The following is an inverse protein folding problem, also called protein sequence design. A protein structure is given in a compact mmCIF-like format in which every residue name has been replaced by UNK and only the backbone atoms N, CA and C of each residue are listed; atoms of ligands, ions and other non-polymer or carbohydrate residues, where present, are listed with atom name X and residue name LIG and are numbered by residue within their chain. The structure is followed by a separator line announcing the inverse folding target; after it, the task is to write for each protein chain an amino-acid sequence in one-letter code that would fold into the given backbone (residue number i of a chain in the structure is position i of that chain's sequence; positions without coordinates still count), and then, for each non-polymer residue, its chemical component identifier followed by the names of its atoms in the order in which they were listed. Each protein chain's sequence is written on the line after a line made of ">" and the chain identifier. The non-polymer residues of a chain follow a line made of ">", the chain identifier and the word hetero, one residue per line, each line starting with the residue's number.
data_IF_726556463250
#
_entry.id   IF_726556463250
#
_cell.length_a   1.000
_cell.length_b   1.000
_cell.length_c   1.000
_cell.angle_alpha   90.00
_cell.angle_beta   90.00
_cell.angle_gamma   90.00
#
_symmetry.space_group_name_H-M   'P 1'
#
loop_
_entity.id
_entity.type
_entity.pdbx_description
1 polymer ?
#
# COMPACT_ATOMS: atom_id res chain seq x y z
N UNK A 1 -18.64 30.64 -8.92
CA UNK A 1 -18.01 29.48 -8.89
C UNK A 1 -17.20 28.80 -7.90
N UNK A 2 -17.77 28.71 -6.73
CA UNK A 2 -17.11 28.27 -5.52
C UNK A 2 -16.36 27.12 -5.95
N UNK A 3 -15.00 26.79 -6.07
CA UNK A 3 -13.81 25.85 -5.54
C UNK A 3 -14.34 24.79 -5.04
N UNK A 4 -14.83 23.47 -5.43
CA UNK A 4 -15.29 22.26 -4.67
C UNK A 4 -14.37 22.21 -3.35
N UNK A 5 -14.52 22.37 -2.14
CA UNK A 5 -13.00 21.72 -1.11
C UNK A 5 -12.39 20.91 -1.87
N UNK A 6 -10.94 20.83 -1.71
CA UNK A 6 -10.19 19.82 -2.11
C UNK A 6 -10.37 18.57 -1.31
N UNK A 7 -10.82 17.20 -1.98
CA UNK A 7 -10.62 16.52 -1.30
C UNK A 7 -9.42 15.54 -0.84
N UNK A 8 -9.07 16.38 0.38
CA UNK A 8 -7.66 15.56 0.64
C UNK A 8 -8.50 14.54 1.56
N UNK A 9 -7.94 13.57 1.56
CA UNK A 9 -8.10 12.64 2.13
C UNK A 9 -8.43 13.21 3.46
N UNK A 10 -8.80 12.95 4.25
CA UNK A 10 -9.52 13.26 5.57
C UNK A 10 -8.76 12.06 6.28
N UNK A 11 -7.45 11.29 6.25
CA UNK A 11 -7.50 10.35 6.76
C UNK A 11 -5.79 10.04 7.37
N UNK A 12 -5.64 11.51 7.97
CA UNK A 12 -4.47 11.13 8.38
C UNK A 12 -4.19 11.80 10.09
N UNK A 13 -4.36 11.37 11.08
CA UNK A 13 -3.61 12.02 12.22
C UNK A 13 -2.79 12.99 11.23
N UNK A 14 -1.37 13.54 11.55
CA UNK A 14 -0.59 13.82 11.01
C UNK A 14 -0.39 13.21 9.33
N UNK A 15 -0.63 14.43 8.55
CA UNK A 15 -0.03 14.70 7.08
C UNK A 15 1.19 14.52 7.04
N UNK A 16 1.95 13.17 7.23
CA UNK A 16 3.33 12.83 7.01
C UNK A 16 3.11 12.79 5.36
N UNK A 17 4.48 13.47 4.82
CA UNK A 17 5.37 12.96 4.08
C UNK A 17 6.41 12.70 3.79
N UNK A 18 7.03 11.84 3.12
CA UNK A 18 8.31 11.06 3.15
C UNK A 18 9.32 11.41 1.82
N UNK A 19 10.26 11.68 2.08
CA UNK A 19 10.91 12.16 1.06
C UNK A 19 12.61 11.32 1.19
N UNK A 20 12.82 10.53 0.39
CA UNK A 20 14.13 9.93 -0.10
C UNK A 20 14.46 10.61 -1.05
N UNK A 21 15.33 11.05 -0.57
CA UNK A 21 16.78 11.58 -2.33
C UNK A 21 18.13 11.06 -2.23
N UNK A 22 18.33 10.33 -3.40
CA UNK A 22 19.27 9.67 -3.76
C UNK A 22 20.47 10.29 -4.27
N UNK A 23 21.26 10.73 -3.92
CA UNK A 23 21.96 11.97 -4.28
C UNK A 23 23.35 10.97 -5.30
N UNK A 24 23.56 11.13 -6.66
CA UNK A 24 24.41 10.06 -7.23
C UNK A 24 26.11 10.45 -7.07
N UNK A 25 26.17 11.69 -6.34
CA UNK A 25 27.30 11.66 -5.45
C UNK A 25 27.86 10.72 -4.77
N UNK A 26 26.76 10.23 -3.97
CA UNK A 26 27.13 9.20 -2.86
C UNK A 26 27.57 7.87 -3.44
N UNK A 27 27.37 7.61 -4.87
CA UNK A 27 28.08 6.43 -5.00
C UNK A 27 29.26 6.99 -6.65
N UNK A 28 29.69 8.37 -6.71
CA UNK A 28 30.89 8.56 -7.39
C UNK A 28 30.23 8.91 -8.57
N UNK A 29 29.05 9.20 -8.63
CA UNK A 29 28.45 9.54 -10.19
C UNK A 29 27.78 10.57 -10.20
N UNK A 30 27.83 11.16 -11.36
CA UNK A 30 27.37 11.94 -12.35
C UNK A 30 25.83 11.86 -12.85
N UNK A 31 24.72 12.40 -12.57
CA UNK A 31 22.73 12.36 -13.57
C UNK A 31 23.31 12.21 -14.54
N UNK A 32 22.71 11.20 -15.24
CA UNK A 32 22.69 10.51 -16.51
C UNK A 32 21.96 11.56 -17.53
N UNK A 33 20.89 12.17 -17.14
CA UNK A 33 19.81 13.53 -17.59
C UNK A 33 20.85 14.48 -18.11
N UNK A 34 19.68 15.37 -19.60
CA UNK A 34 20.79 16.11 -20.23
C UNK A 34 21.04 17.26 -19.19
N UNK A 35 20.28 17.76 -17.56
CA UNK A 35 20.73 18.80 -17.03
C UNK A 35 21.83 18.33 -15.69
N UNK A 36 22.21 17.19 -15.86
CA UNK A 36 22.92 16.58 -15.01
C UNK A 36 22.86 17.04 -13.48
N UNK A 37 21.76 16.81 -13.15
CA UNK A 37 20.97 17.33 -11.61
C UNK A 37 19.69 16.16 -11.25
N UNK A 38 19.87 15.80 -10.65
CA UNK A 38 19.27 15.16 -10.00
C UNK A 38 17.58 16.22 -9.95
N UNK A 39 16.24 15.71 -10.40
CA UNK A 39 15.26 16.22 -10.50
C UNK A 39 14.05 15.84 -9.96
N UNK A 40 13.40 14.95 -10.54
CA UNK A 40 11.63 14.50 -9.98
C UNK A 40 12.42 13.04 -9.00
N UNK A 41 11.90 12.69 -8.36
CA UNK A 41 12.27 11.65 -7.27
C UNK A 41 11.80 10.29 -8.46
N UNK A 42 12.93 9.50 -8.45
CA UNK A 42 12.77 8.16 -9.22
C UNK A 42 11.72 7.19 -9.28
N UNK A 43 11.33 6.26 -9.18
CA UNK A 43 10.38 5.09 -9.02
C UNK A 43 10.92 4.10 -7.75
N UNK A 44 12.45 3.99 -7.52
CA UNK A 44 13.09 3.69 -6.44
C UNK A 44 12.55 4.52 -5.29
N UNK A 45 13.08 5.42 -5.07
CA UNK A 45 12.82 6.47 -4.28
C UNK A 45 11.16 6.84 -3.95
N UNK A 46 10.42 6.96 -4.77
CA UNK A 46 9.04 6.70 -4.49
C UNK A 46 8.49 5.51 -3.65
N UNK A 47 9.28 4.44 -4.20
CA UNK A 47 8.90 3.06 -3.26
C UNK A 47 9.49 3.40 -2.08
N UNK A 48 10.91 3.25 -1.86
CA UNK A 48 11.50 3.63 -0.64
C UNK A 48 10.51 4.86 0.54
N UNK A 49 10.03 5.91 0.07
CA UNK A 49 9.22 6.84 0.73
C UNK A 49 7.75 6.20 0.87
N UNK A 50 7.24 4.90 0.49
CA UNK A 50 5.99 4.59 0.57
C UNK A 50 6.09 3.19 1.47
N UNK A 51 7.30 2.89 1.78
CA UNK A 51 7.85 1.73 2.05
C UNK A 51 7.91 2.37 3.99
N UNK A 52 8.69 3.82 3.82
CA UNK A 52 8.53 4.37 5.23
C UNK A 52 7.94 4.78 5.86
N UNK A 53 6.89 5.23 4.79
CA UNK A 53 5.43 6.05 5.34
C UNK A 53 4.71 5.17 5.72
N UNK A 54 4.29 3.56 5.27
CA UNK A 54 3.38 3.33 6.07
C UNK A 54 3.37 2.56 6.97
N UNK A 55 4.74 2.24 7.51
CA UNK A 55 4.58 2.07 8.96
C UNK A 55 4.53 2.97 9.86
N UNK A 56 5.33 3.77 9.55
CA UNK A 56 5.17 4.87 10.49
C UNK A 56 4.09 6.03 10.79
N UNK A 57 3.04 6.22 9.56
CA UNK A 57 1.22 7.00 9.55
C UNK A 57 0.42 6.30 11.15
N UNK A 58 0.14 5.19 11.30
CA UNK A 58 -0.36 4.86 12.19
C UNK A 58 0.07 5.26 13.43
N UNK A 59 1.38 4.76 13.71
CA UNK A 59 2.27 5.92 14.89
C UNK A 59 1.78 6.99 15.33
N UNK A 60 1.64 7.91 14.73
CA UNK A 60 0.86 9.29 15.34
C UNK A 60 0.08 8.90 16.04
N UNK A 61 -0.34 10.07 17.21
CA UNK A 61 -0.94 10.22 18.03
C UNK A 61 -2.62 10.43 17.17
N UNK A 62 -3.70 9.90 16.92
CA UNK A 62 -4.94 10.73 16.34
C UNK A 62 -5.38 12.08 16.50
N UNK A 63 -5.42 12.47 17.71
CA UNK A 63 -5.25 13.79 17.75
C UNK A 63 -4.26 15.05 17.04
N UNK A 64 -2.66 14.45 16.99
CA UNK A 64 -1.76 15.14 16.99
C UNK A 64 -2.07 14.89 15.13
N UNK A 65 -2.19 16.85 14.56
CA UNK A 65 -2.91 17.05 13.10
C UNK A 65 -2.28 17.98 12.10
N UNK A 66 -0.30 18.02 12.93
CA UNK A 66 0.38 19.00 12.21
C UNK A 66 0.87 18.12 11.14
N UNK A 67 1.06 19.13 10.44
CA UNK A 67 2.04 18.44 8.94
C UNK A 67 3.11 17.69 9.40
N UNK A 68 3.70 16.65 8.81
CA UNK A 68 5.17 16.22 9.58
C UNK A 68 5.47 15.90 8.32
N UNK A 69 7.18 16.43 7.59
CA UNK A 69 7.41 15.87 6.73
C UNK A 69 9.11 14.93 7.18
N UNK A 70 9.06 14.25 6.59
CA UNK A 70 10.53 13.04 7.08
C UNK A 70 11.62 13.03 5.66
N UNK A 71 12.50 13.36 5.74
CA UNK A 71 13.51 14.08 4.56
C UNK A 71 14.60 13.11 4.98
N UNK A 72 15.33 12.11 4.22
CA UNK A 72 15.97 10.98 4.30
C UNK A 72 17.15 11.30 2.63
N UNK A 73 18.58 11.45 3.02
CA UNK A 73 19.46 11.87 2.07
C UNK A 73 20.56 10.69 2.30
N UNK A 74 20.89 10.01 0.78
CA UNK A 74 21.59 9.22 1.01
C UNK A 74 22.87 9.90 1.08
N UNK A 75 23.77 10.01 1.89
CA UNK A 75 25.10 11.34 1.40
C UNK A 75 26.29 9.97 1.51
N UNK A 76 26.57 8.67 1.34
CA UNK A 76 27.45 7.85 0.82
C UNK A 76 26.57 6.29 0.56
N UNK A 77 27.55 6.00 -0.77
CA UNK A 77 26.85 4.31 -0.75
C UNK A 77 27.85 3.35 -1.89
N UNK A 78 28.17 2.26 -1.30
CA UNK A 78 29.26 1.56 -1.58
C UNK A 78 28.82 0.23 -2.36
N UNK A 79 27.35 0.61 -2.45
CA UNK A 79 26.71 -0.56 -3.47
C UNK A 79 26.75 -1.88 -2.90
N UNK A 80 27.12 -2.80 -1.53
CA UNK A 80 26.72 -3.22 -0.86
C UNK A 80 25.57 -3.78 -0.57
N UNK A 81 25.27 -3.21 0.20
CA UNK A 81 23.60 -3.06 0.76
C UNK A 81 22.59 -1.96 0.26
N UNK A 82 20.90 -2.41 0.08
CA UNK A 82 20.59 -1.48 -0.34
C UNK A 82 19.88 -0.57 1.08
N UNK A 83 20.04 0.89 0.64
CA UNK A 83 19.73 2.10 1.49
C UNK A 83 18.53 2.31 1.97
N UNK A 84 17.34 1.18 1.83
CA UNK A 84 16.08 1.20 2.54
C UNK A 84 15.79 0.84 3.86
N UNK A 85 16.44 -0.31 4.21
CA UNK A 85 16.13 -0.92 5.57
C UNK A 85 17.01 0.28 6.83
N UNK A 86 18.69 1.26 5.94
CA UNK A 86 19.11 1.70 6.59
C UNK A 86 18.24 3.47 7.21
N UNK A 87 17.62 3.56 5.65
CA UNK A 87 16.84 4.80 5.83
C UNK A 87 15.49 4.44 6.49
N UNK A 88 15.12 3.50 6.94
CA UNK A 88 14.12 2.90 7.98
C UNK A 88 14.69 3.52 9.49
N UNK A 89 15.77 2.91 9.63
CA UNK A 89 16.56 3.06 10.62
C UNK A 89 16.86 4.30 11.00
N UNK A 90 17.28 4.95 10.00
CA UNK A 90 17.68 6.74 10.17
C UNK A 90 16.07 7.41 10.62
N UNK A 91 14.84 7.06 10.10
CA UNK A 91 13.57 7.26 10.27
C UNK A 91 13.00 6.91 11.84
N UNK A 92 13.64 5.88 12.65
CA UNK A 92 13.02 5.11 13.83
C UNK A 92 13.82 6.32 14.77
N UNK A 93 15.32 6.30 14.46
CA UNK A 93 16.21 6.87 15.34
C UNK A 93 15.76 8.69 15.87
N UNK A 94 15.16 9.44 13.98
CA UNK A 94 15.35 10.72 14.03
C UNK A 94 13.78 11.07 14.88
N UNK A 95 12.11 9.87 14.62
CA UNK A 95 11.67 9.88 15.04
C UNK A 95 11.53 9.93 16.53
N UNK A 96 12.14 9.12 17.29
CA UNK A 96 12.38 8.99 18.52
C UNK A 96 13.12 10.00 19.47
N UNK A 97 14.11 11.03 18.66
CA UNK A 97 14.50 12.26 19.64
C UNK A 97 13.36 13.53 19.22
N UNK A 98 12.70 13.28 18.00
CA UNK A 98 12.32 14.70 17.53
C UNK A 98 11.33 15.30 18.63
N UNK A 99 11.12 14.03 19.95
CA UNK A 99 9.68 14.31 20.75
C UNK A 99 8.41 14.40 20.04
N UNK A 100 7.89 14.50 18.85
CA UNK A 100 6.48 14.37 18.00
C UNK A 100 5.66 12.96 18.71
N UNK A 101 4.28 12.99 19.08
CA UNK A 101 3.63 11.89 19.53
C UNK A 101 3.53 10.70 19.28
N UNK A 102 4.41 9.84 19.02
CA UNK A 102 4.66 8.92 18.32
C UNK A 102 4.19 7.77 19.37
N UNK A 103 3.86 6.67 18.61
CA UNK A 103 3.53 5.43 19.93
C UNK A 103 4.49 4.12 19.07
N UNK A 104 5.46 4.05 19.92
CA UNK A 104 6.52 3.02 19.60
C UNK A 104 7.93 3.21 18.62
N UNK A 105 8.50 2.52 18.83
CA UNK A 105 9.98 3.49 18.14
C UNK A 105 9.73 2.05 16.67
N UNK A 106 9.89 2.59 15.26
CA UNK A 106 10.36 1.99 14.10
C UNK A 106 11.60 0.80 14.04
N UNK A 107 10.83 -0.11 14.05
CA UNK A 107 11.98 -1.21 13.42
C UNK A 107 11.83 -1.75 12.07
N UNK A 108 12.82 -1.85 11.40
CA UNK A 108 12.99 -2.78 10.21
C UNK A 108 14.08 -4.18 9.78
N UNK A 109 13.67 -4.71 9.00
CA UNK A 109 14.75 -5.84 8.54
C UNK A 109 14.15 -6.39 6.54
N UNK A 110 15.46 -6.30 6.36
CA UNK A 110 15.14 -6.96 4.59
C UNK A 110 15.58 -8.17 5.19
N UNK A 111 15.14 -9.40 4.79
CA UNK A 111 15.02 -10.78 4.99
C UNK A 111 15.12 -11.51 3.83
N UNK A 112 16.42 -11.88 3.41
CA UNK A 112 16.30 -13.19 2.51
C UNK A 112 16.32 -14.64 2.47
N UNK A 113 16.04 -15.38 1.83
CA UNK A 113 16.32 -17.08 1.99
C UNK A 113 17.10 -17.92 1.11
N UNK A 114 18.14 -18.27 1.55
CA UNK A 114 19.40 -18.56 0.96
C UNK A 114 19.64 -19.67 1.32
N UNK A 115 20.08 -20.53 0.70
CA UNK A 115 20.28 -21.90 0.83
C UNK A 115 19.45 -22.54 1.70
N UNK A 116 18.10 -22.36 1.78
CA UNK A 116 17.36 -22.86 3.05
C UNK A 116 17.12 -22.43 4.25
N UNK A 117 17.98 -21.11 4.14
CA UNK A 117 17.71 -20.33 5.48
C UNK A 117 17.80 -19.37 5.50
N UNK A 118 17.26 -18.37 6.43
CA UNK A 118 16.81 -16.83 6.33
C UNK A 118 18.10 -16.42 6.99
N UNK A 119 18.48 -15.39 6.59
CA UNK A 119 19.38 -14.51 6.61
C UNK A 119 18.64 -12.70 6.82
N UNK A 120 19.15 -12.28 7.89
CA UNK A 120 18.91 -10.77 8.28
C UNK A 120 19.88 -9.80 7.22
N UNK A 121 19.31 -8.91 6.65
CA UNK A 121 19.83 -7.73 5.90
C UNK A 121 21.08 -8.00 4.85
N UNK A 122 20.60 -8.83 4.21
CA UNK A 122 21.38 -9.68 3.24
C UNK A 122 21.84 -8.35 2.22
N UNK A 123 23.31 -8.77 1.87
CA UNK A 123 23.86 -7.82 1.04
C UNK A 123 23.09 -7.89 -0.32
N UNK A 124 23.13 -6.93 -1.60
CA UNK A 124 22.63 -6.96 -3.33
C UNK A 124 22.93 -8.22 -3.59
N UNK A 125 24.58 -8.73 -3.50
CA UNK A 125 24.85 -10.25 -4.05
C UNK A 125 24.16 -11.12 -3.63
N UNK A 126 24.15 -10.78 -2.43
CA UNK A 126 23.42 -12.56 -1.81
C UNK A 126 21.94 -12.26 -2.58
N UNK A 127 21.06 -11.54 -2.12
CA UNK A 127 19.89 -11.20 -3.09
C UNK A 127 19.70 -11.73 -4.48
N UNK A 128 20.53 -11.93 -5.05
CA UNK A 128 20.43 -12.51 -6.79
C UNK A 128 20.14 -14.01 -6.46
N UNK A 129 20.97 -14.80 -5.43
CA UNK A 129 20.42 -15.83 -5.21
C UNK A 129 19.50 -16.37 -4.28
N UNK A 130 18.84 -14.87 -3.42
CA UNK A 130 17.65 -15.38 -2.95
C UNK A 130 16.57 -15.87 -3.29
N UNK A 131 15.72 -16.71 -2.45
CA UNK A 131 14.23 -17.48 -2.76
C UNK A 131 13.73 -16.43 -2.59
N UNK A 132 13.98 -15.31 -1.44
CA UNK A 132 12.68 -14.21 -0.96
C UNK A 132 13.63 -13.08 -0.91
N UNK A 133 13.33 -11.74 -1.24
CA UNK A 133 13.46 -10.63 -0.51
C UNK A 133 12.38 -10.08 0.08
N UNK A 134 12.40 -10.07 1.43
CA UNK A 134 10.94 -9.91 2.05
C UNK A 134 11.51 -8.31 3.03
N UNK A 135 10.89 -7.44 3.17
CA UNK A 135 10.85 -6.30 3.66
C UNK A 135 9.86 -6.48 5.12
N UNK A 136 10.54 -6.32 6.33
CA UNK A 136 9.44 -6.17 7.22
C UNK A 136 9.56 -5.61 8.12
N UNK A 137 8.78 -4.06 8.56
CA UNK A 137 8.76 -3.37 9.82
C UNK A 137 7.72 -2.97 10.62
N UNK A 138 7.57 -2.47 11.86
CA UNK A 138 7.53 -2.69 12.81
C UNK A 138 7.50 -1.79 13.80
N UNK A 139 6.60 -2.64 15.34
CA UNK A 139 7.32 -2.15 16.42
C UNK A 139 8.15 -2.94 17.47
N UNK A 140 8.43 -2.94 19.14
CA UNK A 140 8.40 -3.72 19.99
C UNK A 140 7.41 -4.91 19.83
N UNK A 141 5.89 -4.28 19.78
CA UNK A 141 4.52 -5.06 19.78
C UNK A 141 4.11 -5.65 18.84
N UNK A 142 4.71 -5.40 17.71
CA UNK A 142 4.03 -6.26 16.08
C UNK A 142 4.48 -5.74 15.29
N UNK A 143 4.11 -6.29 13.81
CA UNK A 143 4.46 -6.31 12.48
C UNK A 143 3.57 -5.29 12.01
N UNK A 144 3.51 -4.08 11.50
CA UNK A 144 2.78 -2.96 10.96
C UNK A 144 2.86 -2.80 9.17
N UNK A 145 3.93 -3.64 8.98
CA UNK A 145 4.06 -3.66 7.11
C UNK A 145 5.11 -4.50 6.96
N UNK A 146 4.36 -5.73 5.70
CA UNK A 146 5.43 -6.21 5.15
C UNK A 146 5.16 -6.06 3.28
N UNK A 147 6.63 -6.42 2.73
CA UNK A 147 6.75 -6.50 1.35
C UNK A 147 7.76 -7.06 1.01
N UNK A 148 7.47 -8.15 -0.40
CA UNK A 148 7.73 -9.29 -0.28
C UNK A 148 8.18 -9.59 -1.86
N UNK A 149 8.75 -10.41 -2.26
CA UNK A 149 9.08 -10.40 -3.45
C UNK A 149 9.68 -12.07 -3.29
N UNK A 150 8.80 -13.51 -3.62
CA UNK A 150 8.84 -14.85 -3.51
C UNK A 150 9.27 -15.72 -4.52
N UNK A 151 9.92 -16.35 -4.92
CA UNK A 151 9.79 -17.52 -5.80
C UNK A 151 9.12 -19.03 -5.35
N UNK A 152 7.51 -18.75 -4.92
CA UNK A 152 6.89 -19.63 -4.86
C UNK A 152 7.05 -20.51 -3.54
N UNK A 153 7.75 -19.84 -2.50
CA UNK A 153 7.29 -20.39 -1.20
C UNK A 153 6.54 -20.32 -0.62
N UNK A 154 6.22 -21.60 0.39
CA UNK A 154 5.29 -22.02 1.26
C UNK A 154 4.72 -21.00 2.58
N UNK A 155 3.65 -21.00 2.46
CA UNK A 155 3.27 -19.56 3.55
C UNK A 155 3.70 -19.74 4.93
N UNK A 156 4.06 -21.01 5.62
CA UNK A 156 4.72 -21.32 6.82
C UNK A 156 6.35 -20.45 6.91
N UNK A 157 6.78 -20.57 5.55
CA UNK A 157 8.42 -20.27 5.26
C UNK A 157 7.97 -18.79 5.70
N UNK A 158 6.99 -17.95 4.57
CA UNK A 158 6.98 -17.18 4.54
C UNK A 158 6.39 -16.29 6.36
N UNK A 159 5.54 -16.84 7.04
CA UNK A 159 5.20 -16.57 8.26
C UNK A 159 6.54 -16.68 9.14
N UNK A 160 7.47 -17.43 8.83
CA UNK A 160 8.57 -17.51 9.86
C UNK A 160 9.70 -16.38 9.69
N UNK A 161 9.66 -16.29 7.97
CA UNK A 161 10.65 -14.84 7.93
C UNK A 161 10.14 -13.97 8.08
N UNK A 162 8.94 -13.54 8.23
CA UNK A 162 8.31 -12.13 8.72
C UNK A 162 8.60 -12.51 10.32
N UNK A 163 8.32 -13.34 10.97
CA UNK A 163 8.54 -13.26 12.74
C UNK A 163 10.08 -13.13 12.60
N UNK A 164 10.78 -14.14 11.71
CA UNK A 164 12.44 -13.97 11.90
C UNK A 164 12.89 -12.46 12.10
N UNK A 165 12.18 -11.62 10.90
CA UNK A 165 12.69 -10.10 10.50
C UNK A 165 12.55 -9.44 12.02
N UNK A 166 11.02 -9.76 12.53
CA UNK A 166 10.62 -8.77 13.66
C UNK A 166 11.55 -8.94 14.70
N UNK A 167 11.97 -10.15 15.11
CA UNK A 167 13.06 -10.44 16.41
C UNK A 167 14.25 -9.62 15.86
N UNK A 168 14.45 -10.10 14.66
CA UNK A 168 15.91 -9.45 14.13
C UNK A 168 15.82 -8.10 14.71
N UNK A 169 15.16 -6.72 14.18
CA UNK A 169 14.91 -5.77 14.49
C UNK A 169 14.63 -5.39 16.05
N UNK A 170 14.27 -6.14 16.84
CA UNK A 170 14.14 -5.74 18.25
C UNK A 170 15.58 -5.17 18.60
N UNK A 171 16.29 -5.64 18.36
CA UNK A 171 18.13 -5.05 18.53
C UNK A 171 18.31 -3.50 18.28
N UNK A 172 18.05 -3.59 17.38
CA UNK A 172 18.30 -1.90 16.63
C UNK A 172 16.78 -0.95 17.54
N UNK A 173 15.82 -1.62 17.76
CA UNK A 173 14.73 -0.83 18.49
C UNK A 173 14.95 -0.09 19.71
N UNK A 174 16.13 -1.18 20.69
CA UNK A 174 16.88 -1.28 21.88
C UNK A 174 18.07 -0.15 21.71
N UNK A 175 18.35 -0.14 20.79
CA UNK A 175 20.05 0.70 20.73
C UNK A 175 19.53 2.23 20.59
N UNK A 176 17.84 2.21 19.79
CA UNK A 176 17.14 3.07 19.41
C UNK A 176 17.14 4.09 20.72
N UNK A 177 16.46 3.00 21.74
CA UNK A 177 15.95 4.00 23.10
C UNK A 177 16.99 4.38 24.05
N UNK A 178 18.18 3.79 23.80
CA UNK A 178 19.54 4.08 24.61
C UNK A 178 20.12 5.47 24.01
N UNK A 179 20.14 5.50 22.99
CA UNK A 179 20.36 6.55 21.75
C UNK A 179 19.52 7.82 22.20
N UNK A 180 18.18 7.79 21.82
CA UNK A 180 17.06 8.57 22.54
C UNK A 180 17.54 8.91 24.23
N UNK A 181 17.66 7.88 25.17
CA UNK A 181 18.26 8.32 26.53
C UNK A 181 19.60 9.32 26.85
N UNK A 182 20.02 9.27 25.69
CA UNK A 182 21.14 10.35 25.63
C UNK A 182 21.07 11.74 25.71
N UNK A 183 19.66 12.12 25.01
CA UNK A 183 19.50 13.67 25.03
C UNK A 183 18.43 14.06 25.63
N UNK A 184 17.81 15.31 26.00
CA UNK A 184 16.87 15.76 26.88
C UNK A 184 16.05 15.70 25.35
N UNK A 185 14.77 15.36 25.39
CA UNK A 185 13.51 15.21 24.00
C UNK A 185 12.88 16.17 24.90
N UNK A 186 12.35 17.59 24.29
CA UNK A 186 11.34 18.21 24.29
C UNK A 186 10.02 17.95 23.78
N UNK A 187 8.97 16.97 24.99
CA UNK A 187 7.60 16.24 24.11
C UNK A 187 6.88 17.50 22.82
N UNK A 188 6.14 17.46 22.64
CA UNK A 188 4.91 17.94 21.89
C UNK A 188 4.01 17.56 22.38
N UNK A 189 3.45 18.45 23.12
CA UNK A 189 1.57 18.25 23.31
C UNK A 189 0.83 18.18 22.48
N UNK A 190 0.07 17.27 22.63
CA UNK A 190 -1.21 16.32 22.22
C UNK A 190 -2.54 17.56 22.42
N UNK A 191 -3.23 17.95 21.47
CA UNK A 191 -4.31 18.53 21.70
C UNK A 191 -5.62 17.87 22.26
N UNK A 192 -5.81 18.19 23.41
CA UNK A 192 -7.09 17.74 24.18
C UNK A 192 -8.11 18.18 22.71
N UNK A 193 -9.16 17.33 23.21
CA UNK A 193 -10.85 17.08 22.77
C UNK A 193 -11.15 18.54 22.91
N UNK A 194 -11.70 19.31 21.86
CA UNK A 194 -12.46 20.46 21.96
C UNK A 194 -13.59 20.19 23.23
N UNK A 195 -13.66 21.48 23.93
CA UNK A 195 -14.91 21.44 24.99
C UNK A 195 -16.37 20.65 24.51
N UNK A 196 -16.43 21.29 23.49
CA UNK A 196 -17.87 20.69 22.70
C UNK A 196 -17.87 19.56 22.33
N UNK A 197 -16.96 18.46 22.02
CA UNK A 197 -16.68 17.41 21.63
C UNK A 197 -17.83 16.30 22.07
N UNK A 198 -17.53 16.34 23.14
CA UNK A 198 -18.51 14.99 23.77
C UNK A 198 -19.95 15.33 24.17
N UNK A 199 -20.24 16.34 23.48
CA UNK A 199 -21.69 17.12 23.74
C UNK A 199 -22.49 16.83 22.14
N UNK A 200 -21.52 17.07 21.50
CA UNK A 200 -21.63 16.79 19.52
C UNK A 200 -21.53 15.24 19.36
N UNK A 201 -21.01 14.50 20.04
CA UNK A 201 -20.77 13.32 19.78
C UNK A 201 -22.19 12.67 20.07
N UNK A 202 -22.54 12.57 21.63
CA UNK A 202 -23.84 12.08 21.95
C UNK A 202 -24.88 12.83 20.89
N UNK A 203 -25.41 14.40 20.43
CA UNK A 203 -26.21 14.38 19.66
C UNK A 203 -26.20 13.69 18.16
N UNK A 204 -24.80 14.02 17.71
CA UNK A 204 -24.62 12.87 16.21
C UNK A 204 -25.12 11.97 16.18
N UNK A 205 -24.60 10.51 17.54
CA UNK A 205 -24.64 9.57 17.59
C UNK A 205 -25.83 9.37 17.85
N UNK A 206 -27.09 9.90 18.39
CA UNK A 206 -28.40 9.62 18.35
C UNK A 206 -29.34 10.13 17.15
N UNK A 207 -28.74 10.79 16.34
CA UNK A 207 -29.64 11.20 15.10
C UNK A 207 -28.90 10.22 14.23
N UNK A 208 -27.83 9.96 13.71
CA UNK A 208 -27.41 9.39 12.92
C UNK A 208 -27.10 7.58 12.98
N UNK A 209 -26.98 7.12 14.01
CA UNK A 209 -26.75 5.50 14.39
C UNK A 209 -27.52 4.46 14.00
N UNK A 210 -29.38 4.88 14.00
CA UNK A 210 -29.67 3.86 13.05
C UNK A 210 -29.99 4.03 11.82
N UNK A 211 -30.19 5.35 10.87
CA UNK A 211 -29.81 5.59 9.60
C UNK A 211 -28.66 4.99 9.25
N UNK A 212 -27.69 5.30 9.47
CA UNK A 212 -26.46 4.76 8.72
C UNK A 212 -26.53 3.24 9.04
N UNK A 213 -27.02 2.14 10.33
CA UNK A 213 -27.30 0.97 10.39
C UNK A 213 -28.31 0.29 9.58
N UNK A 214 -29.24 0.98 9.30
CA UNK A 214 -30.05 1.00 7.61
C UNK A 214 -28.96 1.05 6.60
N UNK A 215 -28.57 1.83 5.96
CA UNK A 215 -27.49 2.42 4.96
C UNK A 215 -26.47 1.58 4.59
N UNK A 216 -26.05 0.77 5.94
CA UNK A 216 -25.15 -0.48 5.40
C UNK A 216 -25.77 -1.57 5.67
N UNK A 217 -27.03 -1.52 5.58
CA UNK A 217 -27.79 -3.18 5.24
C UNK A 217 -28.44 -2.66 3.63
N UNK A 218 -28.27 -1.93 2.84
CA UNK A 218 -28.05 -2.26 1.41
C UNK A 218 -27.21 -2.60 0.67
N UNK A 219 -27.49 -3.40 -0.29
CA UNK A 219 -26.62 -4.33 -0.89
C UNK A 219 -25.99 -3.97 -2.22
N UNK A 220 -26.59 -2.68 -2.49
CA UNK A 220 -26.07 -2.19 -3.62
C UNK A 220 -25.53 -0.99 -3.45
N UNK A 221 -23.77 -0.58 -4.32
CA UNK A 221 -22.87 0.86 -3.19
C UNK A 221 -23.66 1.67 -4.07
N UNK A 222 -24.72 2.04 -4.74
CA UNK A 222 -24.42 3.11 -5.74
C UNK A 222 -25.23 3.77 -4.30
N UNK A 223 -26.67 2.69 -3.60
CA UNK A 223 -28.09 3.39 -2.89
C UNK A 223 -27.08 3.19 -1.91
N UNK A 224 -26.38 2.69 -1.29
CA UNK A 224 -25.86 2.93 -0.16
C UNK A 224 -25.42 4.18 -0.15
N UNK A 225 -23.85 4.30 -0.82
CA UNK A 225 -23.31 5.30 -0.80
C UNK A 225 -24.13 6.75 -0.90
N UNK A 226 -25.31 7.19 -1.70
CA UNK A 226 -25.99 7.82 -1.77
C UNK A 226 -26.79 8.49 -0.78
N UNK A 227 -27.49 7.26 0.44
CA UNK A 227 -27.78 7.02 1.37
C UNK A 227 -26.72 7.81 2.35
N UNK A 228 -25.43 7.04 2.62
CA UNK A 228 -24.70 7.63 3.53
C UNK A 228 -24.59 8.58 3.27
N UNK A 229 -23.99 9.61 2.24
CA UNK A 229 -23.53 11.27 2.10
C UNK A 229 -24.94 12.11 2.34
N UNK A 230 -26.14 11.74 1.71
CA UNK A 230 -27.71 12.21 2.52
C UNK A 230 -27.50 12.42 3.51
N UNK A 231 -27.22 11.21 4.90
CA UNK A 231 -27.03 11.41 5.94
C UNK A 231 -26.23 12.33 6.64
N UNK A 232 -24.43 12.10 6.34
CA UNK A 232 -23.25 13.29 6.41
C UNK A 232 -23.82 14.58 6.21
N UNK A 233 -24.01 14.68 5.08
CA UNK A 233 -24.78 15.74 4.81
C UNK A 233 -25.41 16.41 5.59
N UNK A 234 -26.72 15.99 5.98
CA UNK A 234 -27.59 16.58 6.93
C UNK A 234 -27.10 16.53 8.48
N UNK A 235 -26.43 16.65 8.68
CA UNK A 235 -25.00 16.70 10.08
C UNK A 235 -24.24 17.87 9.59
N UNK A 236 -23.68 17.94 8.68
CA UNK A 236 -22.62 19.06 8.16
C UNK A 236 -22.90 20.27 8.06
N UNK A 237 -24.14 20.19 6.97
CA UNK A 237 -24.74 21.58 6.92
C UNK A 237 -25.17 21.84 8.21
N UNK A 238 -25.49 21.35 9.36
CA UNK A 238 -26.41 22.10 10.24
C UNK A 238 -25.41 21.74 11.48
N UNK A 239 -23.76 21.90 11.69
CA UNK A 239 -22.80 22.05 12.12
C UNK A 239 -22.37 23.44 12.07
N UNK A 240 -21.37 24.22 13.11
CA UNK A 240 -20.73 25.16 12.58
C UNK A 240 -19.30 25.40 12.38
N UNK A 241 -18.90 26.47 11.52
CA UNK A 241 -18.03 25.88 10.66
C UNK A 241 -16.79 25.27 11.69
N UNK A 242 -16.35 25.64 12.91
CA UNK A 242 -15.08 25.73 13.80
C UNK A 242 -15.56 23.68 13.99
N UNK A 243 -16.73 23.53 13.90
CA UNK A 243 -17.17 21.65 14.20
C UNK A 243 -17.43 21.18 13.02
N UNK A 244 -16.69 21.06 11.91
CA UNK A 244 -17.21 20.60 10.89
C UNK A 244 -16.53 19.21 10.76
N UNK A 245 -15.06 19.42 11.36
CA UNK A 245 -14.31 18.29 11.23
C UNK A 245 -14.22 17.81 12.67
N UNK A 246 -14.80 18.13 13.87
CA UNK A 246 -14.81 16.82 14.79
C UNK A 246 -16.64 16.44 14.83
N UNK A 247 -17.46 16.87 13.65
CA UNK A 247 -18.87 16.01 13.70
C UNK A 247 -18.39 15.10 12.12
N UNK A 248 -17.38 15.30 11.13
CA UNK A 248 -16.92 14.24 9.93
C UNK A 248 -15.75 13.23 10.57
N UNK A 249 -15.12 13.27 11.99
CA UNK A 249 -14.88 12.40 12.53
C UNK A 249 -15.87 11.77 13.60
N UNK A 250 -16.41 12.00 13.89
CA UNK A 250 -17.65 11.92 15.12
C UNK A 250 -18.34 10.36 13.92
N UNK A 251 -18.75 11.12 12.61
CA UNK A 251 -19.51 10.47 11.77
C UNK A 251 -18.81 9.43 11.27
N UNK A 252 -17.48 9.06 10.88
CA UNK A 252 -16.64 7.77 10.83
C UNK A 252 -16.17 7.18 11.69
N UNK A 253 -16.29 7.57 13.31
CA UNK A 253 -16.08 6.72 14.18
C UNK A 253 -17.49 5.14 14.41
N UNK A 254 -18.46 6.42 13.82
CA UNK A 254 -19.74 5.40 13.93
C UNK A 254 -20.46 4.79 13.09
N UNK A 255 -20.20 4.60 11.65
CA UNK A 255 -19.97 3.84 10.65
C UNK A 255 -18.97 3.02 10.98
N UNK A 256 -17.70 3.57 11.27
CA UNK A 256 -16.88 2.18 11.43
C UNK A 256 -17.40 1.51 13.15
N UNK A 257 -18.22 1.98 14.12
CA UNK A 257 -18.88 1.16 15.03
C UNK A 257 -19.90 0.14 14.51
N UNK A 258 -20.60 0.65 13.60
CA UNK A 258 -21.91 -0.26 13.24
C UNK A 258 -21.39 -0.56 12.18
N UNK A 259 -20.37 -1.20 11.29
CA UNK A 259 -20.16 -2.06 10.20
C UNK A 259 -19.57 -3.08 11.24
N UNK A 260 -18.08 -2.80 11.63
CA UNK A 260 -17.09 -3.34 12.16
C UNK A 260 -18.02 -4.52 13.65
N UNK A 261 -18.95 -4.00 13.97
CA UNK A 261 -19.82 -4.69 15.04
C UNK A 261 -20.84 -5.46 14.35
N UNK A 262 -21.53 -5.16 13.09
CA UNK A 262 -22.11 -6.72 12.35
C UNK A 262 -21.65 -7.70 11.63
N UNK A 263 -20.39 -7.14 11.23
CA UNK A 263 -19.01 -8.47 10.71
C UNK A 263 -18.55 -9.41 12.00
N UNK A 264 -18.70 -8.57 12.85
CA UNK A 264 -17.80 -9.31 14.22
C UNK A 264 -18.95 -10.24 14.76
N UNK A 265 -20.08 -9.38 15.45
CA UNK A 265 -20.84 -10.40 15.80
C UNK A 265 -21.70 -11.19 14.97
N UNK A 266 -22.92 -10.31 14.02
CA UNK A 266 -23.84 -11.27 13.16
C UNK A 266 -22.69 -12.12 12.03
N UNK A 267 -21.30 -11.92 11.34
CA UNK A 267 -20.40 -12.38 10.07
C UNK A 267 -21.26 -11.70 9.06
N UNK A 268 -21.99 -10.70 9.18
CA UNK A 268 -22.56 -10.13 8.21
C UNK A 268 -21.33 -9.48 7.36
N UNK A 269 -21.13 -9.16 6.12
CA UNK A 269 -20.38 -8.15 5.63
C UNK A 269 -21.34 -7.22 4.76
N UNK A 270 -20.85 -6.36 4.27
CA UNK A 270 -21.37 -5.15 3.83
C UNK A 270 -22.14 -5.27 2.42
N UNK A 271 -21.65 -6.72 1.44
CA UNK A 271 -22.61 -6.72 0.26
C UNK A 271 -23.42 -8.33 0.49
N UNK A 272 -23.25 -8.66 1.76
CA UNK A 272 -24.13 -9.63 2.25
C UNK A 272 -23.71 -11.28 2.11
N UNK A 273 -22.17 -10.83 1.55
CA UNK A 273 -21.38 -12.18 1.29
C UNK A 273 -20.86 -12.61 2.92
N UNK A 274 -20.49 -14.11 2.79
CA UNK A 274 -19.70 -15.24 3.92
C UNK A 274 -18.40 -14.31 3.37
N UNK A 275 -17.36 -14.92 5.03
CA UNK A 275 -16.37 -13.66 5.62
C UNK A 275 -15.27 -14.26 4.54
N UNK A 276 -15.22 -15.99 3.82
CA UNK A 276 -14.34 -16.68 2.76
C UNK A 276 -14.82 -16.13 1.39
N UNK A 277 -16.33 -15.64 1.01
CA UNK A 277 -16.29 -15.84 0.38
C UNK A 277 -15.92 -14.53 -0.89
N UNK A 278 -15.44 -14.79 -2.38
CA UNK A 278 -14.78 -14.08 -3.04
C UNK A 278 -15.81 -13.34 -4.15
N UNK A 279 -15.67 -12.26 -4.95
CA UNK A 279 -16.99 -11.60 -5.42
C UNK A 279 -17.17 -12.36 -6.91
N UNK A 280 -18.18 -12.66 -7.82
CA UNK A 280 -17.71 -12.82 -9.06
C UNK A 280 -16.90 -12.32 -9.90
N UNK A 281 -15.86 -13.59 -10.51
CA UNK A 281 -14.71 -13.28 -11.30
C UNK A 281 -15.33 -13.31 -12.51
N UNK A 282 -15.40 -12.57 -14.10
CA UNK A 282 -15.28 -12.63 -15.57
C UNK A 282 -14.01 -12.16 -16.14
N UNK A 283 -13.69 -12.95 -17.42
CA UNK A 283 -12.61 -12.82 -17.69
C UNK A 283 -12.86 -12.49 -19.32
N UNK A 284 -12.27 -11.34 -20.20
CA UNK A 284 -12.41 -11.63 -21.81
C UNK A 284 -11.54 -11.15 -22.21
N UNK A 285 -10.76 -11.91 -23.24
CA UNK A 285 -9.42 -12.07 -23.46
C UNK A 285 -9.74 -11.45 -24.83
N UNK A 286 -8.46 -10.99 -25.30
CA UNK A 286 -8.26 -10.56 -26.74
C UNK A 286 -9.38 -8.97 -27.45
N UNK A 287 -9.84 -8.31 -26.09
CA UNK A 287 -10.50 -7.29 -26.13
C UNK A 287 -10.23 -6.63 -27.01
N UNK A 288 -9.08 -5.98 -27.38
CA UNK A 288 -8.53 -5.39 -28.35
C UNK A 288 -7.60 -5.78 -29.44
N UNK A 289 -8.24 -5.68 -30.32
CA UNK A 289 -7.80 -6.33 -32.14
C UNK A 289 -6.31 -6.11 -32.31
N UNK A 290 -5.92 -4.69 -31.71
CA UNK A 290 -4.30 -4.56 -32.30
C UNK A 290 -3.26 -5.08 -31.42
N UNK A 291 -3.72 -5.26 -29.96
CA UNK A 291 -2.49 -5.56 -28.83
C UNK A 291 -1.78 -6.90 -29.08
N UNK A 292 -0.89 -7.31 -28.96
CA UNK A 292 -0.34 -8.69 -28.51
C UNK A 292 -1.12 -9.76 -28.13
N UNK A 293 -1.50 -9.16 -26.33
CA UNK A 293 -2.84 -9.81 -25.60
C UNK A 293 -3.37 -8.72 -25.24
N UNK A 294 -4.74 -8.96 -24.54
CA UNK A 294 -5.48 -8.17 -23.57
C UNK A 294 -6.34 -8.84 -23.04
N UNK A 295 -6.99 -8.46 -21.35
CA UNK A 295 -7.60 -9.07 -20.71
C UNK A 295 -8.71 -8.12 -20.21
N UNK A 296 -9.91 -7.83 -20.12
CA UNK A 296 -10.80 -7.41 -19.45
C UNK A 296 -10.88 -8.00 -18.07
N UNK A 297 -10.34 -7.92 -17.25
CA UNK A 297 -10.66 -8.84 -15.84
C UNK A 297 -11.86 -8.12 -14.57
N UNK A 298 -13.03 -8.34 -14.41
CA UNK A 298 -13.40 -7.90 -13.51
C UNK A 298 -13.94 -8.64 -12.18
N UNK A 299 -13.99 -8.44 -11.25
CA UNK A 299 -14.21 -8.78 -9.99
C UNK A 299 -15.57 -7.61 -9.14
N UNK A 300 -16.46 -8.28 -9.31
CA UNK A 300 -17.68 -7.65 -8.60
C UNK A 300 -17.58 -6.41 -8.96
N UNK A 301 -17.23 -5.17 -8.74
CA UNK A 301 -17.78 -4.09 -8.72
C UNK A 301 -15.55 -3.26 -9.06
N UNK A 302 -14.93 -4.51 -9.29
CA UNK A 302 -13.79 -3.78 -9.69
C UNK A 302 -12.99 -4.40 -11.11
N UNK A 303 -12.68 -3.09 -11.98
CA UNK A 303 -12.31 -3.93 -13.28
C UNK A 303 -11.31 -3.28 -13.60
N UNK A 304 -10.32 -4.36 -14.54
CA UNK A 304 -9.23 -3.74 -15.15
C UNK A 304 -8.82 -4.27 -16.53
N UNK A 305 -8.58 -3.54 -17.46
CA UNK A 305 -8.18 -3.25 -18.50
C UNK A 305 -6.95 -3.60 -18.78
N UNK A 306 -6.42 -5.10 -18.90
CA UNK A 306 -4.86 -5.53 -18.85
C UNK A 306 -4.82 -5.71 -20.15
N UNK A 307 -3.46 -5.00 -20.73
CA UNK A 307 -2.94 -5.05 -22.16
C UNK A 307 -1.35 -5.62 -22.07
N UNK A 308 -0.80 -6.05 -23.00
CA UNK A 308 0.40 -7.10 -22.99
C UNK A 308 1.21 -6.88 -24.78
N UNK A 309 2.03 -5.89 -24.38
CA UNK A 309 2.88 -5.67 -25.65
C UNK A 309 3.89 -6.67 -25.98
N UNK A 310 4.75 -6.75 -26.70
CA UNK A 310 5.55 -7.87 -27.39
C UNK A 310 6.49 -6.68 -27.59
N UNK A 311 7.77 -5.57 -27.26
CA UNK A 311 9.20 -5.28 -28.23
C UNK A 311 10.31 -5.99 -28.39
N UNK A 312 11.21 -5.73 -28.60
CA UNK A 312 12.48 -5.84 -29.44
C UNK A 312 13.94 -5.22 -28.28
N UNK A 313 14.61 -5.76 -28.42
CA UNK A 313 16.05 -5.65 -27.28
C UNK A 313 16.13 -3.97 -27.06
N UNK A 314 15.62 -3.30 -28.00
CA UNK A 314 15.81 -1.29 -28.33
C UNK A 314 14.85 -1.09 -27.53
N UNK A 315 13.45 -1.42 -26.82
CA UNK A 315 12.35 -1.30 -26.53
C UNK A 315 12.54 -1.76 -24.48
N UNK A 316 14.11 -2.20 -24.51
CA UNK A 316 14.40 -1.90 -22.96
C UNK A 316 14.59 -0.95 -22.21
N UNK A 317 13.97 -0.88 -20.96
CA UNK A 317 13.88 0.27 -20.14
C UNK A 317 15.12 0.13 -19.69
N UNK A 318 15.69 1.55 -19.93
CA UNK A 318 17.05 1.91 -19.29
C UNK A 318 16.95 2.47 -17.51
N UNK A 319 17.68 1.77 -16.75
CA UNK A 319 17.56 2.57 -15.44
C UNK A 319 19.01 2.63 -14.95
N UNK A 320 18.83 4.28 -14.68
CA UNK A 320 19.71 4.92 -14.51
C UNK A 320 19.61 5.25 -12.77
N UNK A 321 20.27 4.55 -11.82
CA UNK A 321 20.41 4.90 -10.58
C UNK A 321 21.55 4.78 -9.51
N UNK A 322 21.69 4.71 -8.10
CA UNK A 322 22.91 4.61 -7.65
C UNK A 322 23.88 3.14 -8.46
N UNK A 323 23.24 2.25 -8.12
CA UNK A 323 23.54 0.85 -8.75
C UNK A 323 24.52 0.66 -10.05
N UNK A 324 25.01 0.22 -11.20
CA UNK A 324 25.24 0.62 -12.01
C UNK A 324 23.89 -0.12 -13.13
N UNK A 325 24.20 0.95 -14.31
CA UNK A 325 23.32 1.25 -15.40
C UNK A 325 23.22 -0.13 -16.07
N UNK A 326 21.65 -0.59 -15.75
CA UNK A 326 21.37 -1.78 -16.79
C UNK A 326 19.79 -1.67 -17.33
N UNK A 327 19.59 -2.58 -17.88
CA UNK A 327 18.71 -2.46 -18.81
C UNK A 327 17.86 -3.65 -18.00
N UNK A 328 16.38 -3.61 -18.53
CA UNK A 328 14.74 -4.12 -18.06
C UNK A 328 13.82 -4.22 -19.08
N UNK A 329 13.99 -5.58 -18.99
CA UNK A 329 13.02 -6.31 -20.17
C UNK A 329 11.74 -6.24 -19.72
N UNK A 330 11.17 -6.23 -18.91
CA UNK A 330 10.40 -6.29 -17.80
C UNK A 330 9.36 -4.69 -17.54
N UNK A 331 8.45 -4.66 -18.11
CA UNK A 331 7.82 -3.57 -17.63
C UNK A 331 6.39 -3.77 -17.28
N UNK A 332 5.65 -3.32 -15.73
CA UNK A 332 4.53 -2.94 -15.75
C UNK A 332 4.34 -1.76 -15.16
N UNK A 333 2.85 -1.09 -15.84
CA UNK A 333 2.79 0.18 -15.66
C UNK A 333 1.20 0.00 -15.09
N UNK A 334 0.94 0.54 -14.16
CA UNK A 334 -0.83 0.94 -13.46
C UNK A 334 -1.52 2.35 -13.29
N UNK A 335 -2.52 2.32 -13.99
CA UNK A 335 -3.23 3.79 -14.02
C UNK A 335 -4.25 3.82 -13.27
N UNK A 336 -4.54 4.08 -12.89
CA UNK A 336 -5.84 4.65 -11.40
C UNK A 336 -6.26 6.17 -11.60
N UNK A 337 -7.29 6.14 -12.98
CA UNK A 337 -7.95 7.73 -13.25
C UNK A 337 -8.84 7.43 -11.97
N UNK A 338 -8.81 9.04 -11.46
CA UNK A 338 -10.27 9.45 -11.12
C UNK A 338 -11.88 9.19 -10.99
N UNK A 339 -12.02 8.59 -12.53
CA UNK A 339 -13.10 8.08 -13.14
C UNK A 339 -13.30 6.79 -12.46
N UNK A 340 -12.56 6.37 -12.30
CA UNK A 340 -12.44 4.52 -11.50
C UNK A 340 -12.86 4.05 -10.30
N UNK A 341 -13.26 5.59 -9.48
CA UNK A 341 -13.87 5.61 -8.28
C UNK A 341 -15.22 6.81 -8.24
N UNK A 342 -15.77 7.22 -9.70
CA UNK A 342 -16.52 8.23 -9.60
C UNK A 342 -16.08 9.39 -9.39
N UNK A 343 -14.99 10.09 -9.17
CA UNK A 343 -14.44 11.04 -8.93
C UNK A 343 -13.47 12.30 -10.06
N UNK A 344 -14.15 13.17 -9.86
CA UNK A 344 -13.58 14.35 -11.18
C UNK A 344 -11.95 14.94 -10.81
N UNK A 345 -11.16 14.34 -11.49
CA UNK A 345 -9.80 15.07 -10.66
C UNK A 345 -8.89 15.42 -12.07
N UNK A 346 -7.81 15.85 -11.60
CA UNK A 346 -6.29 15.40 -12.91
C UNK A 346 -6.11 14.31 -13.14
N UNK A 347 -5.81 14.31 -14.59
CA UNK A 347 -5.36 13.49 -15.12
C UNK A 347 -3.75 14.25 -15.28
N UNK A 348 -2.57 13.49 -14.92
CA UNK A 348 -1.22 14.34 -15.12
C UNK A 348 -0.38 12.84 -14.63
N UNK A 349 0.51 13.47 -13.81
CA UNK A 349 1.97 12.58 -13.81
C UNK A 349 1.53 11.32 -13.09
N UNK A 350 1.97 10.41 -13.03
CA UNK A 350 2.07 9.00 -12.43
C UNK A 350 1.97 9.41 -10.94
N UNK A 351 1.17 8.81 -9.88
CA UNK A 351 1.38 9.70 -8.82
C UNK A 351 1.64 8.17 -8.29
N UNK A 352 2.00 8.50 -6.69
CA UNK A 352 2.92 7.56 -5.51
C UNK A 352 1.99 6.37 -5.98
N UNK A 353 0.56 6.53 -5.36
CA UNK A 353 -0.36 5.25 -5.52
C UNK A 353 0.40 4.06 -6.80
N UNK A 354 0.12 4.68 -7.76
CA UNK A 354 0.28 4.01 -8.79
C UNK A 354 1.75 3.59 -9.19
N UNK A 355 2.32 3.96 -8.62
CA UNK A 355 4.22 3.40 -8.76
C UNK A 355 4.32 2.41 -7.87
N UNK A 356 3.51 2.34 -6.68
CA UNK A 356 3.62 1.46 -5.72
C UNK A 356 2.41 0.27 -5.71
N UNK A 357 1.49 0.76 -6.60
CA UNK A 357 0.78 -0.69 -7.13
C UNK A 357 1.10 -1.16 -8.64
N UNK A 358 1.57 -0.76 -9.05
CA UNK A 358 2.17 -1.23 -10.51
C UNK A 358 3.59 -2.03 -9.94
N UNK A 359 4.16 -1.89 -9.06
CA UNK A 359 5.27 -2.59 -8.04
C UNK A 359 5.34 -3.77 -7.61
N UNK A 360 4.11 -3.16 -7.29
CA UNK A 360 3.40 -4.61 -6.23
C UNK A 360 2.85 -5.97 -7.56
N UNK A 361 2.27 -5.53 -8.52
CA UNK A 361 1.95 -6.74 -9.74
C UNK A 361 2.65 -7.10 -10.36
N UNK A 362 4.01 -6.02 -10.09
CA UNK A 362 5.54 -6.28 -11.39
C UNK A 362 6.08 -7.30 -10.46
N UNK A 363 6.03 -7.42 -9.26
CA UNK A 363 7.00 -8.36 -8.39
C UNK A 363 5.78 -9.62 -7.88
N UNK A 364 4.80 -9.60 -8.73
CA UNK A 364 4.18 -10.97 -8.12
C UNK A 364 4.17 -11.57 -9.74
N UNK A 365 4.01 -11.03 -10.46
CA UNK A 365 4.04 -11.33 -11.91
C UNK A 365 5.77 -11.95 -12.73
N UNK A 366 6.57 -11.26 -11.99
CA UNK A 366 8.28 -11.34 -12.26
C UNK A 366 8.44 -12.80 -12.18
N UNK A 367 8.65 -13.04 -11.35
CA UNK A 367 9.27 -14.26 -11.21
C UNK A 367 8.71 -15.87 -12.19
N UNK A 368 7.35 -15.75 -12.43
CA UNK A 368 6.92 -16.70 -13.35
C UNK A 368 7.22 -16.08 -14.84
N UNK A 369 8.06 -15.13 -15.09
CA UNK A 369 7.97 -14.76 -16.58
C UNK A 369 9.08 -15.69 -17.23
N UNK A 370 9.44 -16.22 -18.53
CA UNK A 370 10.24 -17.23 -19.48
C UNK A 370 11.90 -16.45 -19.04
N UNK A 371 12.75 -17.03 -19.09
CA UNK A 371 13.99 -15.95 -19.48
C UNK A 371 14.13 -14.96 -20.96
N UNK A 372 15.00 -14.49 -20.96
CA UNK A 372 15.15 -13.76 -22.10
C UNK A 372 15.95 -14.64 -22.99
N UNK A 373 16.63 -15.71 -23.06
CA UNK A 373 17.24 -16.90 -23.70
C UNK A 373 15.81 -17.18 -24.28
N UNK A 374 15.05 -17.57 -23.50
CA UNK A 374 13.80 -18.95 -24.42
C UNK A 374 12.89 -18.15 -24.67
N UNK A 375 12.76 -16.40 -23.61
CA UNK A 375 11.34 -15.25 -24.54
C UNK A 375 12.07 -14.19 -25.37
N UNK A 376 12.91 -14.12 -26.21
CA UNK A 376 13.78 -12.67 -26.44
C UNK A 376 12.89 -11.73 -26.85
N UNK A 377 11.62 -11.46 -26.12
CA UNK A 377 10.98 -9.93 -26.39
C UNK A 377 11.02 -9.35 -24.96
N UNK A 378 11.15 -8.33 -25.65
CA UNK A 378 10.93 -6.96 -24.13
C UNK A 378 9.14 -7.12 -24.17
N UNK A 379 9.10 -7.36 -22.53
CA UNK A 379 7.32 -6.98 -22.03
C UNK A 379 7.09 -5.85 -21.88
N UNK A 380 5.71 -5.64 -22.08
CA UNK A 380 5.15 -4.01 -21.46
C UNK A 380 3.46 -4.82 -21.01
N UNK A 381 3.28 -4.55 -20.15
CA UNK A 381 2.27 -4.50 -19.43
C UNK A 381 1.29 -2.97 -19.01
N UNK A 382 0.57 -2.73 -19.67
CA UNK A 382 -0.48 -1.96 -18.65
C UNK A 382 -1.50 -2.15 -18.07
N UNK A 383 -2.09 -1.93 -17.11
CA UNK A 383 -3.16 -1.75 -16.25
C UNK A 383 -3.61 -0.85 -16.03
N UNK A 384 -5.19 -0.57 -17.16
CA UNK A 384 -6.14 0.76 -17.06
C UNK A 384 -7.57 0.11 -15.96
N UNK A 385 -7.69 0.80 -15.07
CA UNK A 385 -8.46 0.25 -13.79
C UNK A 385 -9.77 1.57 -14.19
N UNK A 386 -11.18 0.85 -14.53
CA UNK A 386 -11.73 1.36 -15.41
C UNK A 386 -13.17 1.63 -13.76
N UNK A 387 -13.05 0.64 -13.01
CA UNK A 387 -14.03 0.60 -11.81
C UNK A 387 -12.94 0.12 -11.09
N UNK A 388 -13.31 0.72 -9.40
CA UNK A 388 -12.72 0.42 -8.31
C UNK A 388 -13.80 0.08 -6.84
N UNK A 389 -13.59 -1.07 -6.47
CA UNK A 389 -14.59 -1.30 -5.14
C UNK A 389 -13.66 -2.30 -4.54
N UNK A 390 -13.04 -1.84 -3.80
CA UNK A 390 -11.31 -2.91 -3.42
C UNK A 390 -10.32 -3.68 -4.14
N UNK A 391 -9.15 -3.82 -3.59
CA UNK A 391 -7.58 -3.86 -4.43
C UNK A 391 -7.80 -4.17 -5.76
N UNK A 392 -7.52 -3.17 -6.60
CA UNK A 392 -7.39 -2.91 -8.01
C UNK A 392 -5.80 -3.17 -8.16
N UNK A 393 -5.23 -3.44 -7.85
CA UNK A 393 -3.78 -4.28 -7.52
C UNK A 393 -3.93 -5.68 -7.67
N UNK A 394 -4.85 -6.49 -7.10
CA UNK A 394 -4.76 -7.78 -7.41
C UNK A 394 -5.59 -8.14 -8.83
N UNK A 395 -6.43 -6.82 -9.07
CA UNK A 395 -7.47 -6.83 -10.17
C UNK A 395 -6.29 -7.40 -11.18
N UNK A 396 -5.54 -6.24 -11.14
CA UNK A 396 -3.77 -6.43 -12.21
C UNK A 396 -3.50 -7.48 -12.28
N UNK A 397 -2.59 -8.00 -11.12
CA UNK A 397 -2.26 -9.03 -10.98
C UNK A 397 -2.75 -10.26 -11.82
N UNK A 398 -3.93 -10.53 -11.83
CA UNK A 398 -4.74 -11.78 -11.96
C UNK A 398 -5.16 -11.27 -13.91
N UNK A 399 -5.38 -10.13 -14.14
CA UNK A 399 -5.04 -9.54 -15.61
C UNK A 399 -3.81 -9.28 -16.32
N UNK A 400 -3.10 -9.40 -15.51
CA UNK A 400 -1.39 -9.60 -16.07
C UNK A 400 -1.47 -11.09 -16.64
N UNK A 401 -1.46 -11.81 -15.54
CA UNK A 401 -1.40 -13.31 -15.81
C UNK A 401 -2.35 -13.70 -16.79
N UNK A 402 -3.93 -13.05 -17.48
CA UNK A 402 -4.50 -13.68 -18.17
C UNK A 402 -3.94 -12.74 -19.69
N UNK A 403 -3.59 -11.70 -19.39
CA UNK A 403 -2.98 -10.72 -20.45
C UNK A 403 -1.50 -11.26 -21.34
N UNK A 404 -0.51 -12.17 -20.60
CA UNK A 404 0.42 -12.76 -20.77
C UNK A 404 0.36 -14.31 -21.07
N UNK A 405 -0.43 -14.45 -21.04
CA UNK A 405 -1.10 -16.02 -22.03
C UNK A 405 -1.69 -16.02 -23.23
N UNK A 406 -2.48 -14.55 -23.25
CA UNK A 406 -2.97 -14.17 -24.31
C UNK A 406 -2.42 -13.92 -25.31
N UNK A 407 -1.02 -12.83 -24.91
CA UNK A 407 -0.12 -12.63 -25.90
C UNK A 407 0.75 -13.65 -26.24
N UNK A 408 0.71 -14.66 -25.86
CA UNK A 408 1.63 -16.48 -26.15
C UNK A 408 2.69 -16.23 -25.31
N UNK A 409 2.97 -15.62 -24.05
CA UNK A 409 4.22 -15.70 -23.20
C UNK A 409 3.86 -17.01 -22.51
N UNK A 410 5.48 -17.35 -22.90
CA UNK A 410 5.34 -19.00 -21.95
C UNK A 410 5.72 -18.67 -20.66
N UNK A 411 4.52 -18.01 -19.86
CA UNK A 411 4.85 -17.97 -18.23
C UNK A 411 4.89 -19.32 -17.81
N UNK A 412 5.57 -19.36 -16.83
CA UNK A 412 6.00 -20.37 -16.08
C UNK A 412 4.68 -21.56 -15.58
N UNK A 413 3.49 -20.34 -14.98
CA UNK A 413 2.67 -20.81 -14.19
C UNK A 413 1.43 -19.42 -13.82
N UNK A 414 0.32 -19.89 -13.92
CA UNK A 414 -0.79 -18.34 -14.07
C UNK A 414 -0.81 -18.27 -12.75
N UNK A 415 -0.82 -16.79 -12.67
CA UNK A 415 -0.60 -16.31 -10.97
C UNK A 415 -2.40 -15.46 -10.60
N UNK A 416 -2.21 -15.72 -9.48
CA UNK A 416 -4.12 -15.16 -9.01
C UNK A 416 -3.58 -14.13 -7.93
N UNK A 417 -4.10 -13.10 -7.31
CA UNK A 417 -4.06 -12.36 -6.14
C UNK A 417 -5.15 -12.10 -5.38
N UNK A 418 -5.02 -11.93 -4.39
CA UNK A 418 -6.44 -11.36 -3.27
C UNK A 418 -5.80 -10.15 -2.06
N UNK A 419 -6.82 -10.00 -1.69
CA UNK A 419 -6.87 -8.75 -0.48
C UNK A 419 -7.55 -9.44 0.75
N UNK A 420 -7.08 -9.48 1.20
CA UNK A 420 -7.56 -10.14 2.93
C UNK A 420 -7.75 -9.02 3.95
N UNK A 421 -8.75 -9.30 4.72
CA UNK A 421 -8.43 -7.89 5.74
C UNK A 421 -8.58 -8.64 7.17
N UNK A 422 -8.29 -8.10 8.49
CA UNK A 422 -8.80 -8.19 9.91
C UNK A 422 -9.82 -7.24 10.28
N UNK A 423 -10.56 -7.79 11.13
CA UNK A 423 -11.25 -7.23 11.74
C UNK A 423 -10.92 -7.85 13.44
N UNK A 424 -10.54 -6.76 14.62
CA UNK A 424 -10.45 -7.28 15.83
C UNK A 424 -11.19 -6.27 16.79
N UNK A 425 -12.05 -6.49 17.48
CA UNK A 425 -12.22 -5.99 18.59
C UNK A 425 -12.22 -7.24 20.01
N UNK A 426 -11.23 -6.63 20.51
CA UNK A 426 -10.78 -6.82 22.00
C UNK A 426 -10.36 -8.55 21.95
N UNK A 427 -10.72 -9.38 22.17
CA UNK A 427 -10.29 -10.78 22.10
C UNK A 427 -10.93 -11.37 20.59
N UNK A 428 -12.17 -10.85 20.31
CA UNK A 428 -12.63 -11.31 18.84
C UNK A 428 -11.75 -10.79 17.84
N UNK A 429 -11.71 -11.64 16.54
CA UNK A 429 -11.09 -11.46 15.11
C UNK A 429 -12.15 -12.02 14.18
N UNK A 430 -11.73 -11.16 12.92
CA UNK A 430 -12.44 -12.39 11.62
C UNK A 430 -11.38 -11.79 10.47
N UNK A 431 -11.24 -12.77 9.94
CA UNK A 431 -10.35 -12.43 8.66
C UNK A 431 -11.61 -12.54 7.30
N UNK A 432 -11.48 -11.33 6.03
CA UNK A 432 -12.07 -11.56 5.52
C UNK A 432 -11.51 -11.93 4.00
N UNK A 433 -11.87 -12.39 3.02
CA UNK A 433 -11.42 -12.88 2.12
C UNK A 433 -12.04 -11.61 0.61
N UNK A 434 -11.00 -11.27 -0.05
CA UNK A 434 -11.46 -10.35 -1.36
C UNK A 434 -12.71 -9.49 -0.47
N UNK A 435 -11.74 -8.02 0.69
CA UNK A 435 -12.59 -7.40 1.16
C UNK A 435 -12.54 -6.07 -0.11
N UNK A 436 -13.48 -5.13 0.42
CA UNK A 436 -14.36 -4.18 -0.13
C UNK A 436 -13.40 -2.76 0.20
N UNK A 437 -13.29 -2.00 -0.52
CA UNK A 437 -13.25 -0.83 -0.39
C UNK A 437 -13.42 -0.27 1.29
N UNK A 438 -14.58 -0.17 1.58
CA UNK A 438 -15.28 0.18 2.85
C UNK A 438 -14.63 -0.80 3.54
N UNK A 439 -14.61 -1.88 3.83
CA UNK A 439 -14.04 -3.07 4.50
C UNK A 439 -12.04 -2.68 4.76
N UNK A 440 -11.49 -2.28 3.45
CA UNK A 440 -9.99 -1.75 3.72
C UNK A 440 -9.91 -0.48 4.69
N UNK A 441 -10.76 0.02 5.04
CA UNK A 441 -10.13 1.43 5.59
C UNK A 441 -11.35 1.94 6.78
N UNK A 442 -12.09 0.28 7.43
CA UNK A 442 -12.83 0.46 8.37
C UNK A 442 -11.64 -1.30 9.24
N UNK A 443 -11.65 -1.87 8.39
CA UNK A 443 -10.67 -3.09 8.88
C UNK A 443 -9.02 -2.34 9.83
N UNK A 444 -8.61 -3.55 10.26
CA UNK A 444 -7.21 -3.19 11.38
C UNK A 444 -6.10 -3.74 10.47
N UNK A 445 -6.03 -4.54 9.59
CA UNK A 445 -5.64 -5.20 8.43
C UNK A 445 -5.92 -5.17 7.02
N UNK A 446 -5.01 -4.47 5.88
CA UNK A 446 -4.90 -4.39 4.88
C UNK A 446 -3.75 -5.58 4.40
N UNK A 447 -4.03 -7.23 3.84
CA UNK A 447 -3.10 -8.19 3.40
C UNK A 447 -3.05 -8.45 2.36
N UNK A 448 -2.20 -8.04 1.01
CA UNK A 448 -2.18 -8.17 -0.27
C UNK A 448 -1.35 -9.42 -0.95
N UNK A 449 -1.78 -10.34 -1.22
CA UNK A 449 -0.76 -11.97 -1.08
C UNK A 449 -1.10 -11.85 -2.81
N UNK A 450 -0.03 -12.58 -3.69
CA UNK A 450 -0.03 -13.27 -5.01
C UNK A 450 0.66 -14.40 -4.89
N UNK A 451 0.41 -15.29 -5.76
CA UNK A 451 1.04 -17.05 -5.78
C UNK A 451 0.08 -17.55 -6.80
N UNK A 452 1.24 -18.70 -7.22
CA UNK A 452 0.43 -19.63 -7.66
C UNK A 452 -0.37 -20.81 -6.90
N UNK A 453 -0.82 -22.13 -7.65
CA UNK A 453 -0.80 -23.46 -6.81
C UNK A 453 0.26 -23.86 -6.16
N UNK A 454 1.09 -23.45 -6.02
CA UNK A 454 2.18 -24.48 -5.21
C UNK A 454 2.80 -23.57 -4.18
N UNK A 455 2.90 -21.86 -4.34
CA UNK A 455 2.96 -21.16 -3.17
C UNK A 455 2.98 -19.74 -3.87
N UNK A 456 3.70 -19.13 -2.87
CA UNK A 456 4.12 -17.61 -2.67
C UNK A 456 4.82 -16.68 -3.53
#
# INVERSE_FOLDING_TARGET
>A
IRRPPRSTPLYSSAASDVYKRQKYYASGKIPGGFFKREARPTERETLICRLIDRPIRPLFHKNFKNETQVTLTVLSYDGSVDPDVIAMYATGAALAISGLPVAGTLGAARVGHIDGKLVANPTIEELENSALDLVVAGTEEGVLMVESEAKELPESTMLEAVMFGHDFYQTFIKEVHEFAGMTEIKKFDVPSLPDFYEGLQKDIASKIADPIKEAYGLVDKQERSQKLDEIRSSIIDNVEDDQVLAATTIIKNIEKDVVRGDIIKNKNRIDGRKLDEVRKITCELDLLPRAHGSCLFTRGETQAIVVTTLGTGDDEQMIDSLDPMHKQHFMLHYNFPPYSVGEVGRMGSTGRREIGHGKLAWRAVHPMLPTKEDFPYTLRLVSEITESNGSSSMATVCGSSLALMAAGVPIKKHIGGIAMGLIKEGDDFVVLSDILGDEDHLGDMDFKVAGTMDGI
#
